data_IF_991390000200
#
_entry.id   IF_991390000200
#
_cell.length_a   1.000
_cell.length_b   1.000
_cell.length_c   1.000
_cell.angle_alpha   90.00
_cell.angle_beta   90.00
_cell.angle_gamma   90.00
#
_symmetry.space_group_name_H-M   'P 1'
#
loop_
_entity.id
_entity.type
_entity.pdbx_description
1 polymer ?
#
# COMPACT_ATOMS: atom_id res chain seq x y z
N UNK A 1 -9.24 28.22 18.35
CA UNK A 1 -10.33 27.39 17.89
C UNK A 1 -9.47 26.11 17.26
N UNK A 2 -9.46 25.41 17.92
CA UNK A 2 -8.84 24.28 17.44
C UNK A 2 -9.52 22.99 16.51
N UNK A 3 -9.39 22.75 15.69
CA UNK A 3 -10.26 21.98 14.64
C UNK A 3 -8.81 20.93 13.95
N UNK A 4 -7.84 20.01 14.43
CA UNK A 4 -6.74 19.19 13.54
C UNK A 4 -7.54 18.54 12.68
N UNK A 5 -6.17 18.47 11.40
CA UNK A 5 -6.80 17.12 10.41
C UNK A 5 -5.15 16.24 10.71
N UNK A 6 -4.44 16.63 11.77
CA UNK A 6 -3.00 16.15 11.52
C UNK A 6 -3.59 14.73 12.60
N UNK A 7 -3.11 13.23 11.80
CA UNK A 7 -3.01 12.02 12.08
C UNK A 7 -1.75 12.02 13.31
N UNK A 8 -1.17 12.91 13.21
CA UNK A 8 0.04 12.84 14.42
C UNK A 8 -0.20 13.26 15.53
N UNK A 9 -1.55 14.34 15.53
CA UNK A 9 -2.25 14.70 16.75
C UNK A 9 -2.87 13.52 17.71
N UNK A 10 -3.55 12.34 16.87
CA UNK A 10 -3.66 11.36 17.38
C UNK A 10 -2.97 10.70 18.75
N UNK A 11 -3.70 10.12 19.58
CA UNK A 11 -2.66 9.20 20.41
C UNK A 11 -2.14 8.31 19.29
N UNK A 12 -0.85 8.05 19.83
CA UNK A 12 0.14 7.11 18.73
C UNK A 12 -0.44 5.62 18.59
N UNK A 13 -0.79 5.02 18.96
CA UNK A 13 -1.43 3.73 18.53
C UNK A 13 -2.88 3.93 17.93
N UNK A 14 -3.76 4.53 17.97
CA UNK A 14 -4.61 5.03 17.39
C UNK A 14 -4.24 5.81 15.95
N UNK A 15 -3.19 6.41 15.91
CA UNK A 15 -2.21 7.15 14.84
C UNK A 15 -2.07 5.98 13.88
N UNK A 16 -1.30 5.31 14.41
CA UNK A 16 -0.89 4.20 13.82
C UNK A 16 -1.96 3.23 13.02
N UNK A 17 -3.34 2.45 13.68
CA UNK A 17 -4.54 2.07 13.12
C UNK A 17 -5.23 2.58 12.40
N UNK A 18 -5.04 3.97 12.71
CA UNK A 18 -5.65 5.19 11.36
C UNK A 18 -4.98 4.72 10.02
N UNK A 19 -3.73 4.96 10.21
CA UNK A 19 -3.34 5.14 8.68
C UNK A 19 -3.51 3.18 7.76
N UNK A 20 -3.49 2.27 8.99
CA UNK A 20 -3.64 1.33 8.19
C UNK A 20 -5.33 1.40 7.90
N UNK A 21 -6.16 1.87 8.45
CA UNK A 21 -7.19 2.23 7.47
C UNK A 21 -7.43 2.82 6.69
N UNK A 22 -6.99 3.89 6.50
CA UNK A 22 -6.56 4.07 5.23
C UNK A 22 -6.25 3.53 4.18
N UNK A 23 -4.86 2.85 4.78
CA UNK A 23 -4.48 2.00 3.37
C UNK A 23 -5.73 0.58 2.79
N UNK A 24 -6.14 0.15 4.15
CA UNK A 24 -7.45 -1.15 3.67
C UNK A 24 -8.66 0.10 3.07
N UNK A 25 -9.15 1.03 3.02
CA UNK A 25 -9.44 1.91 1.89
C UNK A 25 -9.01 2.43 0.88
N UNK A 26 -7.90 2.83 0.84
CA UNK A 26 -7.09 2.61 -0.63
C UNK A 26 -7.51 1.44 -1.55
N UNK A 27 -7.00 0.34 -0.94
CA UNK A 27 -7.07 -1.05 -0.85
C UNK A 27 -8.33 -1.56 -1.98
N UNK A 28 -9.40 -0.77 -1.51
CA UNK A 28 -10.65 -1.27 -1.19
C UNK A 28 -11.63 -0.01 -2.56
N UNK A 29 -10.53 0.43 -2.55
CA UNK A 29 -10.98 1.64 -3.89
C UNK A 29 -11.91 2.90 -3.39
N UNK A 30 -11.68 3.27 -2.33
CA UNK A 30 -12.22 4.18 -1.15
C UNK A 30 -10.99 5.14 -1.08
N UNK A 31 -11.46 6.19 -1.49
CA UNK A 31 -10.67 7.87 -1.72
C UNK A 31 -11.14 8.65 -0.39
N UNK A 32 -10.54 8.57 0.81
CA UNK A 32 -10.86 8.82 2.16
C UNK A 32 -9.74 9.92 2.41
N UNK A 33 -10.18 11.21 2.75
CA UNK A 33 -9.14 12.39 3.86
C UNK A 33 -10.00 12.45 5.26
N UNK A 34 -9.07 12.81 5.97
CA UNK A 34 -9.09 12.84 7.34
C UNK A 34 -9.59 14.60 7.70
N UNK A 35 -10.71 14.76 8.05
CA UNK A 35 -11.47 16.19 8.64
C UNK A 35 -11.67 16.74 9.70
N UNK A 36 -10.99 15.68 10.51
CA UNK A 36 -10.95 16.19 11.83
C UNK A 36 -10.17 15.14 12.93
N UNK A 37 -9.12 15.37 13.47
CA UNK A 37 -8.98 14.72 15.16
C UNK A 37 -8.63 14.94 16.05
N UNK A 38 -7.88 16.26 16.94
CA UNK A 38 -8.08 16.31 18.04
C UNK A 38 -8.68 17.83 17.82
N UNK A 39 -9.48 18.42 19.08
CA UNK A 39 -10.29 19.62 18.71
C UNK A 39 -10.31 19.88 20.82
N UNK A 40 -10.18 21.50 20.36
CA UNK A 40 -10.27 22.21 21.76
C UNK A 40 -11.65 22.31 22.41
N UNK A 41 -11.97 22.81 23.18
CA UNK A 41 -13.08 22.97 23.85
C UNK A 41 -13.82 24.17 23.20
N UNK A 42 -13.50 25.43 22.54
CA UNK A 42 -14.25 26.07 22.23
C UNK A 42 -14.34 25.71 20.76
N UNK A 43 -13.98 24.53 19.66
CA UNK A 43 -14.80 24.23 18.77
C UNK A 43 -15.47 23.25 19.07
N UNK A 44 -15.61 23.06 19.97
CA UNK A 44 -16.51 21.61 20.92
C UNK A 44 -17.58 22.03 21.18
N UNK A 45 -17.65 23.32 21.86
CA UNK A 45 -18.92 24.49 21.97
C UNK A 45 -19.42 24.92 20.91
N UNK A 46 -18.89 25.35 19.61
CA UNK A 46 -19.51 25.89 18.23
C UNK A 46 -20.11 24.67 17.58
N UNK A 47 -19.76 23.66 17.80
CA UNK A 47 -20.17 22.54 17.41
C UNK A 47 -21.73 21.86 17.87
N UNK A 48 -21.72 22.36 19.29
CA UNK A 48 -22.45 22.17 20.17
C UNK A 48 -23.97 22.79 19.95
N UNK A 49 -23.61 24.53 19.50
CA UNK A 49 -24.13 25.39 19.42
C UNK A 49 -24.83 25.47 17.60
N UNK A 50 -24.14 24.29 17.03
CA UNK A 50 -24.73 24.52 15.25
C UNK A 50 -25.51 23.22 15.77
N UNK A 51 -25.71 22.33 16.38
CA UNK A 51 -26.12 21.05 16.67
C UNK A 51 -25.54 20.26 15.72
N UNK A 52 -24.17 20.06 15.58
CA UNK A 52 -23.57 19.46 15.25
C UNK A 52 -22.43 18.34 15.72
N UNK A 53 -22.86 18.50 17.03
CA UNK A 53 -22.65 17.63 18.51
C UNK A 53 -23.69 17.38 19.46
N UNK A 54 -23.69 16.82 19.94
CA UNK A 54 -24.59 16.69 21.77
C UNK A 54 -23.53 16.71 22.35
N UNK A 55 -22.67 17.08 22.74
CA UNK A 55 -22.01 17.17 24.12
C UNK A 55 -21.01 19.06 23.48
N UNK A 56 -20.99 19.57 24.54
CA UNK A 56 -20.27 20.66 24.94
C UNK A 56 -18.77 20.42 25.43
N UNK A 57 -18.29 19.44 25.87
CA UNK A 57 -16.72 19.32 25.58
C UNK A 57 -16.58 18.26 25.38
N UNK A 58 -15.43 18.53 24.70
CA UNK A 58 -15.10 17.04 23.91
C UNK A 58 -14.60 16.18 24.55
N UNK A 59 -14.72 14.99 23.90
CA UNK A 59 -14.07 13.79 25.06
C UNK A 59 -13.05 12.84 23.76
N UNK A 60 -13.41 11.70 22.87
CA UNK A 60 -12.56 11.42 22.45
C UNK A 60 -12.08 11.99 21.49
N UNK A 61 -12.19 12.94 20.86
CA UNK A 61 -11.35 14.34 20.11
C UNK A 61 -10.87 15.19 20.96
N UNK A 62 -10.85 14.88 22.00
CA UNK A 62 -10.13 15.78 23.07
C UNK A 62 -8.59 16.48 22.72
N UNK A 63 -8.23 17.18 22.63
CA UNK A 63 -6.26 17.79 22.43
C UNK A 63 -6.02 16.94 23.81
N UNK A 64 -4.71 16.35 23.36
CA UNK A 64 -4.09 15.47 24.51
C UNK A 64 -4.75 13.97 24.91
N UNK A 65 -5.91 13.89 24.00
CA UNK A 65 -6.60 12.50 24.39
C UNK A 65 -6.73 11.64 22.86
N UNK A 66 -7.05 12.55 21.67
CA UNK A 66 -6.99 11.82 20.80
C UNK A 66 -7.26 10.32 20.32
N UNK A 67 -8.36 9.98 20.45
CA UNK A 67 -9.16 8.95 20.60
C UNK A 67 -10.10 8.57 19.25
N UNK A 68 -10.41 9.66 18.56
CA UNK A 68 -11.17 9.68 17.14
C UNK A 68 -11.17 10.74 16.31
N UNK A 69 -11.29 9.89 14.96
CA UNK A 69 -11.12 11.23 14.02
C UNK A 69 -11.95 11.03 13.20
N UNK A 70 -12.19 11.90 12.16
CA UNK A 70 -13.47 11.99 11.39
C UNK A 70 -12.90 11.89 9.80
N UNK A 71 -13.75 11.20 9.15
CA UNK A 71 -13.18 10.97 7.82
C UNK A 71 -14.65 11.76 6.37
N UNK A 72 -13.89 12.08 5.37
CA UNK A 72 -14.81 11.89 4.14
C UNK A 72 -13.97 11.38 2.76
N UNK A 73 -15.45 11.78 1.90
CA UNK A 73 -14.89 10.91 0.60
C UNK A 73 -13.88 12.33 0.11
N UNK A 74 -12.73 11.56 -0.45
CA UNK A 74 -11.92 12.60 -1.08
C UNK A 74 -11.98 13.09 -2.28
N UNK A 75 -13.36 13.17 -2.54
CA UNK A 75 -13.61 14.12 -4.05
C UNK A 75 -14.64 15.54 -3.61
N UNK A 76 -13.96 16.48 -4.37
CA UNK A 76 -14.69 17.47 -4.34
C UNK A 76 -16.15 17.57 -4.76
N UNK A 77 -16.65 18.74 -3.64
CA UNK A 77 -18.53 18.84 -3.59
C UNK A 77 -19.03 17.18 -3.54
N UNK A 78 -18.39 16.45 -3.45
CA UNK A 78 -19.09 14.68 -2.97
C UNK A 78 -18.42 14.23 -1.48
N UNK A 79 -17.78 15.44 -0.50
CA UNK A 79 -17.52 14.48 0.42
C UNK A 79 -18.17 13.58 1.62
N UNK A 80 -19.46 14.60 1.36
CA UNK A 80 -20.48 13.72 2.42
C UNK A 80 -21.82 13.01 1.65
N UNK A 81 -21.48 13.33 0.62
CA UNK A 81 -22.76 12.91 -0.48
C UNK A 81 -23.12 11.56 -0.79
N UNK A 82 -22.34 10.87 -0.57
CA UNK A 82 -22.42 9.31 -0.92
C UNK A 82 -22.33 8.33 0.52
N UNK A 83 -24.07 8.01 0.92
CA UNK A 83 -23.77 6.94 1.99
C UNK A 83 -23.47 5.48 2.28
N UNK A 84 -23.37 5.05 1.06
CA UNK A 84 -22.70 3.92 0.87
C UNK A 84 -20.90 3.76 0.91
N UNK A 85 -20.25 5.33 0.83
CA UNK A 85 -18.58 4.74 0.84
C UNK A 85 -18.75 5.01 2.24
N UNK A 86 -19.45 5.62 2.79
CA UNK A 86 -19.23 5.92 4.80
C UNK A 86 -19.55 4.30 4.92
N UNK A 87 -20.14 3.94 4.74
CA UNK A 87 -20.98 2.90 5.31
C UNK A 87 -19.50 1.62 4.90
N UNK A 88 -18.76 1.50 3.18
CA UNK A 88 -18.06 0.61 3.74
C UNK A 88 -16.90 1.25 3.72
N UNK A 89 -16.31 2.32 3.71
CA UNK A 89 -15.40 3.16 5.09
C UNK A 89 -15.53 2.90 6.60
N UNK A 90 -17.06 2.74 6.84
CA UNK A 90 -16.73 2.57 8.42
C UNK A 90 -16.52 0.83 9.14
N UNK A 91 -17.29 0.38 7.64
CA UNK A 91 -17.28 -1.29 8.23
C UNK A 91 -15.52 -2.03 8.28
N UNK A 92 -14.63 -1.09 7.45
CA UNK A 92 -13.11 -1.08 7.40
C UNK A 92 -12.70 -0.71 8.70
N UNK A 93 -13.32 0.42 9.39
CA UNK A 93 -13.01 0.91 10.29
C UNK A 93 -13.22 -0.09 11.55
N UNK A 94 -14.16 -0.73 12.03
CA UNK A 94 -15.08 -1.57 12.32
C UNK A 94 -13.81 -2.73 12.46
N UNK A 95 -13.31 -3.25 11.16
CA UNK A 95 -12.41 -4.48 11.16
C UNK A 95 -11.16 -3.82 11.78
N UNK A 96 -10.22 -2.72 11.42
CA UNK A 96 -9.45 -2.39 12.26
C UNK A 96 -9.49 -2.45 14.13
N UNK A 97 -10.63 -2.42 14.34
CA UNK A 97 -11.01 -2.56 15.54
C UNK A 97 -11.20 -1.01 16.21
N UNK A 98 -11.80 -0.07 15.21
CA UNK A 98 -12.59 1.07 15.60
C UNK A 98 -13.86 0.62 16.27
N UNK A 99 -14.52 1.92 16.46
CA UNK A 99 -16.38 2.11 16.72
C UNK A 99 -16.95 3.25 15.60
N UNK A 100 -17.33 2.60 14.68
CA UNK A 100 -18.13 3.43 13.78
C UNK A 100 -18.91 4.04 14.62
N UNK A 101 -19.08 5.65 14.03
CA UNK A 101 -20.61 6.53 14.47
C UNK A 101 -21.50 6.37 13.59
N UNK A 102 -21.36 5.73 12.73
CA UNK A 102 -22.54 5.38 11.85
C UNK A 102 -23.20 4.37 12.58
N UNK A 103 -22.80 2.95 13.23
CA UNK A 103 -24.02 2.14 14.08
C UNK A 103 -24.49 2.58 15.14
N UNK A 104 -24.41 3.89 15.54
CA UNK A 104 -25.15 4.72 16.50
C UNK A 104 -26.83 4.66 16.67
N UNK A 105 -27.25 3.88 17.33
CA UNK A 105 -29.09 4.18 17.66
C UNK A 105 -29.56 5.36 17.65
N UNK A 106 -28.24 6.70 18.44
CA UNK A 106 -28.89 7.92 18.54
C UNK A 106 -28.17 8.53 17.70
N UNK A 107 -28.70 9.80 17.02
CA UNK A 107 -27.42 10.80 16.19
C UNK A 107 -26.77 10.29 15.28
N UNK A 108 -26.65 9.08 14.38
CA UNK A 108 -25.81 8.37 13.79
C UNK A 108 -25.12 9.40 12.96
N UNK A 109 -23.54 9.03 13.74
CA UNK A 109 -22.42 10.23 12.93
C UNK A 109 -21.48 9.26 12.16
N UNK A 110 -21.64 9.48 10.69
CA UNK A 110 -21.34 8.41 9.79
C UNK A 110 -19.75 8.71 9.01
N UNK A 111 -19.69 10.28 9.35
CA UNK A 111 -17.46 10.75 9.06
C UNK A 111 -16.84 9.93 10.48
N UNK A 112 -17.57 9.29 11.66
CA UNK A 112 -16.98 9.19 13.07
C UNK A 112 -16.31 7.87 12.86
N UNK A 113 -15.36 8.16 13.85
CA UNK A 113 -14.25 6.51 14.14
C UNK A 113 -13.63 6.80 15.81
N UNK A 114 -13.93 6.39 16.53
CA UNK A 114 -13.67 6.03 17.90
C UNK A 114 -12.92 4.57 18.43
N UNK A 115 -11.72 4.98 19.25
CA UNK A 115 -10.68 4.20 19.53
C UNK A 115 -11.59 3.78 21.18
N UNK A 116 -12.69 3.19 21.42
CA UNK A 116 -13.31 2.62 22.91
C UNK A 116 -13.14 1.53 23.18
N UNK A 117 -12.27 0.86 22.91
CA UNK A 117 -12.11 -0.37 23.91
C UNK A 117 -13.03 -1.68 23.36
N UNK A 118 -13.19 -1.33 22.18
CA UNK A 118 -14.52 -2.70 22.02
C UNK A 118 -15.90 -2.38 22.27
N UNK A 119 -16.58 -0.98 22.92
CA UNK A 119 -17.56 -0.08 23.21
C UNK A 119 -17.44 -0.33 24.97
N UNK A 120 -15.97 -0.49 25.52
CA UNK A 120 -16.15 -0.29 26.83
C UNK A 120 -15.85 0.83 27.36
N UNK A 121 -15.69 1.82 26.52
CA UNK A 121 -15.34 3.26 27.36
C UNK A 121 -15.65 4.33 26.86
N UNK A 122 -16.62 4.58 27.95
CA UNK A 122 -17.38 6.06 27.50
C UNK A 122 -17.01 7.23 27.54
N UNK A 123 -17.63 8.19 26.79
CA UNK A 123 -17.34 9.72 26.71
C UNK A 123 -17.35 10.07 28.62
N UNK A 124 -18.14 9.80 29.52
CA UNK A 124 -18.18 10.05 30.53
C UNK A 124 -16.74 9.45 31.09
N UNK A 125 -16.38 8.47 31.00
CA UNK A 125 -14.97 7.83 31.32
C UNK A 125 -13.79 8.57 31.28
N UNK A 126 -13.80 9.02 29.81
CA UNK A 126 -12.41 10.09 28.99
C UNK A 126 -12.80 10.92 30.14
N UNK A 127 -13.65 11.58 29.95
CA UNK A 127 -13.82 13.05 31.03
C UNK A 127 -13.50 12.62 32.45
N UNK A 128 -13.35 11.58 32.97
CA UNK A 128 -13.31 11.41 34.51
C UNK A 128 -11.50 10.65 34.10
N UNK A 129 -10.84 11.37 33.00
CA UNK A 129 -9.29 10.63 33.05
C UNK A 129 -9.66 9.11 32.96
N UNK A 130 -10.12 8.11 32.41
CA UNK A 130 -10.49 6.89 32.05
C UNK A 130 -10.20 6.41 30.40
N UNK A 131 -8.75 6.27 30.19
CA UNK A 131 -8.24 5.90 28.94
C UNK A 131 -9.12 3.96 28.44
N UNK A 132 -9.20 4.01 27.55
CA UNK A 132 -9.10 2.60 26.75
C UNK A 132 -7.34 1.80 27.20
N UNK A 133 -7.33 0.93 27.02
CA UNK A 133 -6.39 0.28 27.03
C UNK A 133 -5.45 0.80 25.58
N UNK A 134 -3.76 0.43 25.45
CA UNK A 134 -3.37 1.05 23.91
C UNK A 134 -3.98 -0.01 23.13
N UNK A 135 -4.29 0.33 21.66
CA UNK A 135 -5.02 -0.02 20.65
C UNK A 135 -3.73 -0.87 20.19
N UNK A 136 -4.26 -1.92 19.86
CA UNK A 136 -3.14 -3.09 19.22
C UNK A 136 -3.48 -2.97 18.00
N UNK A 137 -2.31 -2.91 17.05
CA UNK A 137 -1.97 -2.54 15.93
C UNK A 137 -2.70 -3.82 14.99
N UNK A 138 -3.31 -3.51 14.07
CA UNK A 138 -4.23 -4.42 13.19
C UNK A 138 -3.23 -4.76 12.47
N UNK A 139 -2.82 -6.06 12.56
CA UNK A 139 -2.63 -6.69 11.30
C UNK A 139 -3.60 -7.60 10.22
N UNK A 140 -3.65 -7.58 9.59
CA UNK A 140 -4.22 -8.69 8.40
C UNK A 140 -3.30 -9.86 9.00
N UNK A 141 -4.30 -10.83 9.15
CA UNK A 141 -4.08 -12.50 8.97
C UNK A 141 -4.11 -13.13 7.61
N UNK A 142 -3.23 -12.74 6.98
CA UNK A 142 -2.69 -13.27 5.43
C UNK A 142 -3.02 -15.16 5.91
N UNK A 143 -4.68 -15.15 5.73
CA UNK A 143 -4.90 -16.88 5.65
C UNK A 143 -4.34 -17.74 4.45
N UNK A 144 -3.19 -17.65 4.02
CA UNK A 144 -2.50 -18.43 2.90
C UNK A 144 -2.29 -19.72 3.66
N UNK A 145 -2.23 -20.67 2.83
CA UNK A 145 -1.55 -22.03 3.27
C UNK A 145 -0.14 -22.30 2.71
N UNK A 146 1.07 -22.94 3.93
CA UNK A 146 2.39 -22.41 2.88
C UNK A 146 2.35 -23.13 1.82
N UNK A 147 1.37 -23.72 1.27
CA UNK A 147 1.60 -24.52 -0.41
C UNK A 147 1.11 -23.45 -1.02
N UNK A 148 -0.14 -22.53 -0.89
CA UNK A 148 -0.26 -21.15 -1.66
C UNK A 148 0.71 -20.65 -1.62
N UNK A 149 1.48 -20.03 -0.64
CA UNK A 149 2.80 -19.27 -0.68
C UNK A 149 3.84 -19.78 -1.18
N UNK A 150 3.98 -21.45 -1.34
CA UNK A 150 5.16 -22.09 -2.53
C UNK A 150 4.69 -22.08 -3.33
N UNK A 151 3.46 -22.36 -4.15
CA UNK A 151 3.25 -22.28 -5.94
C UNK A 151 3.20 -20.59 -6.34
N UNK A 152 2.87 -19.54 -5.62
CA UNK A 152 3.20 -18.25 -5.47
C UNK A 152 4.39 -18.08 -6.15
N UNK A 153 5.68 -18.32 -4.86
CA UNK A 153 7.26 -18.11 -5.51
C UNK A 153 7.65 -19.28 -6.68
N UNK A 154 6.99 -20.37 -6.62
CA UNK A 154 7.01 -21.04 -7.99
C UNK A 154 6.91 -20.50 -9.28
N UNK A 155 5.21 -20.13 -9.04
CA UNK A 155 5.24 -19.55 -10.60
C UNK A 155 5.94 -18.01 -10.70
N UNK A 156 6.12 -17.58 -9.75
CA UNK A 156 7.39 -16.04 -10.05
C UNK A 156 8.58 -16.62 -10.02
N UNK A 157 9.12 -17.37 -9.86
CA UNK A 157 10.81 -17.75 -10.14
C UNK A 157 10.74 -18.49 -11.68
N UNK A 158 9.78 -18.94 -11.92
CA UNK A 158 9.32 -20.39 -13.49
C UNK A 158 9.57 -18.70 -14.62
N UNK A 159 8.47 -17.89 -14.32
CA UNK A 159 7.85 -16.55 -14.91
C UNK A 159 9.65 -15.63 -15.02
N UNK A 160 10.08 -15.91 -14.00
CA UNK A 160 11.58 -15.06 -14.15
C UNK A 160 12.52 -15.52 -14.93
N UNK A 161 12.89 -17.14 -14.97
CA UNK A 161 13.67 -17.86 -15.67
C UNK A 161 13.41 -17.84 -16.97
N UNK A 162 11.84 -17.87 -17.74
CA UNK A 162 11.50 -18.00 -18.55
C UNK A 162 11.80 -16.66 -19.19
N UNK A 163 11.55 -15.28 -19.02
CA UNK A 163 12.02 -13.91 -18.92
C UNK A 163 13.41 -14.32 -19.45
N UNK A 164 14.45 -14.39 -18.94
CA UNK A 164 15.62 -14.74 -19.05
C UNK A 164 16.42 -15.53 -19.83
N UNK A 165 15.56 -17.15 -20.28
CA UNK A 165 15.89 -17.54 -21.00
C UNK A 165 15.21 -17.16 -22.30
N UNK A 166 14.64 -15.83 -22.50
CA UNK A 166 13.84 -15.45 -23.87
C UNK A 166 14.51 -14.12 -23.61
N UNK A 167 15.49 -13.64 -22.82
CA UNK A 167 16.51 -12.34 -23.06
C UNK A 167 18.05 -13.02 -23.68
N UNK A 168 18.03 -14.33 -23.20
CA UNK A 168 19.43 -14.90 -23.87
C UNK A 168 19.23 -15.15 -25.07
N UNK A 169 18.00 -15.76 -25.49
CA UNK A 169 17.79 -16.26 -26.81
C UNK A 169 17.83 -15.03 -27.85
N UNK A 170 17.01 -13.87 -28.03
CA UNK A 170 17.29 -12.97 -28.25
C UNK A 170 18.78 -12.34 -28.24
N UNK A 171 19.57 -12.73 -27.09
CA UNK A 171 21.11 -11.80 -27.34
C UNK A 171 22.14 -12.74 -28.18
N UNK A 172 21.53 -14.38 -28.31
CA UNK A 172 22.29 -15.11 -28.95
C UNK A 172 22.19 -14.86 -30.28
N UNK A 173 20.90 -14.24 -30.86
CA UNK A 173 20.62 -14.14 -32.34
C UNK A 173 21.18 -12.64 -32.55
N UNK A 174 21.66 -12.07 -31.90
CA UNK A 174 21.73 -10.25 -32.36
C UNK A 174 22.71 -10.16 -32.47
N UNK A 175 23.50 -9.20 -33.40
CA UNK A 175 24.65 -8.71 -33.56
C UNK A 175 24.78 -7.91 -32.73
N UNK A 176 26.17 -7.52 -32.10
CA UNK A 176 26.33 -6.29 -31.24
C UNK A 176 26.89 -5.18 -31.94
N UNK A 177 25.96 -4.60 -31.86
CA UNK A 177 26.21 -2.62 -32.46
C UNK A 177 27.92 -2.48 -32.95
N UNK A 178 29.07 -2.66 -32.13
CA UNK A 178 30.26 -2.84 -31.99
C UNK A 178 31.22 -4.11 -33.49
N UNK A 179 30.46 -4.72 -33.23
CA UNK A 179 30.97 -6.40 -33.90
C UNK A 179 30.59 -6.08 -35.23
N UNK A 180 29.38 -4.98 -35.83
CA UNK A 180 28.59 -5.69 -36.94
C UNK A 180 29.27 -5.86 -38.36
N UNK A 181 30.27 -4.75 -38.37
CA UNK A 181 31.07 -4.64 -39.22
C UNK A 181 31.89 -6.20 -39.45
N UNK A 182 32.18 -6.42 -38.29
CA UNK A 182 33.65 -7.07 -38.30
C UNK A 182 32.26 -8.66 -38.70
N UNK A 183 31.78 -9.01 -38.03
CA UNK A 183 30.51 -10.14 -37.89
C UNK A 183 29.99 -10.41 -39.57
N UNK A 184 30.17 -9.24 -40.24
CA UNK A 184 29.37 -9.21 -41.98
C UNK A 184 30.37 -9.62 -43.00
N UNK A 185 31.85 -9.21 -42.15
CA UNK A 185 32.84 -9.65 -43.11
C UNK A 185 33.50 -10.85 -42.81
N UNK A 186 33.61 -11.69 -41.46
CA UNK A 186 33.47 -12.87 -41.19
C UNK A 186 32.72 -13.63 -42.22
N UNK A 187 31.11 -13.42 -41.95
CA UNK A 187 30.14 -14.26 -42.67
C UNK A 187 30.08 -14.34 -43.69
N UNK A 188 30.64 -13.27 -44.44
CA UNK A 188 30.55 -13.28 -46.20
C UNK A 188 32.31 -13.91 -46.42
N UNK A 189 33.40 -13.90 -45.32
CA UNK A 189 34.35 -15.22 -45.86
C UNK A 189 34.16 -16.32 -45.51
N UNK A 190 33.12 -16.90 -45.25
CA UNK A 190 32.71 -18.23 -45.00
C UNK A 190 33.63 -18.70 -43.41
N UNK A 191 33.97 -17.55 -42.51
CA UNK A 191 34.43 -17.73 -41.37
C UNK A 191 33.69 -18.10 -40.06
N UNK A 192 32.27 -17.54 -40.42
CA UNK A 192 30.75 -18.15 -39.66
C UNK A 192 29.75 -18.10 -40.15
N UNK A 193 28.34 -19.11 -40.04
CA UNK A 193 27.54 -19.70 -41.11
C UNK A 193 26.63 -18.25 -40.72
N UNK A 194 27.14 -17.19 -40.10
CA UNK A 194 25.95 -16.11 -40.02
C UNK A 194 25.00 -16.32 -39.01
N UNK A 195 24.73 -17.60 -38.57
CA UNK A 195 23.90 -17.58 -37.48
C UNK A 195 24.63 -17.53 -35.80
N UNK A 196 23.81 -17.14 -35.05
CA UNK A 196 24.03 -16.89 -33.58
C UNK A 196 24.98 -16.11 -33.33
N UNK A 197 25.50 -14.69 -33.37
CA UNK A 197 26.59 -14.06 -33.20
C UNK A 197 26.81 -13.68 -32.30
N UNK A 198 25.70 -13.73 -31.24
CA UNK A 198 25.89 -13.62 -29.90
C UNK A 198 26.23 -14.71 -28.84
N UNK A 199 26.14 -15.96 -29.42
CA UNK A 199 26.53 -17.19 -29.05
C UNK A 199 28.24 -17.49 -28.59
N UNK A 200 27.97 -18.21 -27.52
CA UNK A 200 29.43 -18.54 -26.73
C UNK A 200 30.21 -19.26 -27.89
N UNK A 201 31.54 -18.96 -28.12
CA UNK A 201 32.15 -19.77 -28.43
C UNK A 201 33.26 -20.72 -27.74
N UNK A 202 33.36 -22.32 -28.03
CA UNK A 202 34.60 -22.76 -26.94
C UNK A 202 35.50 -22.75 -27.59
N UNK A 203 36.59 -22.58 -26.63
CA UNK A 203 38.60 -22.83 -27.19
C UNK A 203 38.67 -23.60 -27.86
N UNK A 204 37.77 -24.96 -27.90
CA UNK A 204 38.14 -25.76 -29.28
C UNK A 204 37.42 -25.23 -30.71
N UNK A 205 36.45 -25.02 -30.41
CA UNK A 205 35.90 -23.96 -31.59
C UNK A 205 36.74 -22.51 -32.30
N UNK A 206 37.14 -22.16 -31.41
CA UNK A 206 37.81 -20.82 -31.68
C UNK A 206 39.52 -21.49 -32.44
N UNK A 207 40.06 -22.61 -31.90
CA UNK A 207 41.21 -23.05 -32.35
C UNK A 207 40.86 -23.74 -33.90
N UNK A 208 39.95 -24.03 -33.90
CA UNK A 208 39.67 -25.01 -35.19
C UNK A 208 39.45 -23.28 -36.06
N UNK A 209 38.77 -22.49 -35.77
CA UNK A 209 38.73 -21.23 -36.54
C UNK A 209 40.19 -20.65 -37.04
N UNK A 210 41.11 -19.89 -35.88
CA UNK A 210 42.35 -20.59 -36.08
C UNK A 210 43.27 -20.74 -36.92
N UNK A 211 43.19 -22.23 -36.93
CA UNK A 211 43.57 -23.15 -37.62
C UNK A 211 43.26 -23.07 -39.23
N UNK A 212 41.98 -23.11 -39.85
CA UNK A 212 41.66 -22.97 -41.01
C UNK A 212 41.86 -21.72 -41.42
N UNK A 213 42.43 -20.41 -40.78
CA UNK A 213 42.76 -19.31 -41.21
C UNK A 213 44.45 -19.51 -41.41
N UNK A 214 45.34 -20.16 -41.14
CA UNK A 214 46.48 -20.75 -41.11
C UNK A 214 47.19 -19.80 -39.93
N UNK A 215 46.92 -19.14 -39.11
CA UNK A 215 47.56 -18.44 -38.33
C UNK A 215 48.37 -19.07 -37.16
N UNK A 216 48.00 -20.70 -36.93
CA UNK A 216 48.77 -21.32 -36.30
C UNK A 216 50.24 -22.42 -36.71
N UNK A 217 50.11 -21.99 -37.89
CA UNK A 217 51.49 -22.60 -39.07
C UNK A 217 52.31 -21.42 -38.47
N UNK A 218 53.63 -21.87 -37.77
CA UNK A 218 54.77 -21.07 -37.22
C UNK A 218 56.18 -21.17 -37.38
#
# INVERSE_FOLDING_TARGET
>A
MLNSRDINDLRSDVAANCRVWMQLCRDAGLSVCITGTVRDRAYQEYCYRNGTSKGRVPTFHAQGVGLAFDFCKNVKGQEYSDPAFFQRAGELGERVGFEWGGRWKSFPDRPHLQWSGGGKYTGSMILAGRYPPAMPLYREEINMTINEVQALVEQSVEKALADRDEAVARSIQTVSTWASNAWEKAAQAGVFDGTRPGGALTREQAAVVLDRLGLLQR
#
